data_IF_632674796138
#
_entry.id   IF_632674796138
#
_cell.length_a   1.000
_cell.length_b   1.000
_cell.length_c   1.000
_cell.angle_alpha   90.00
_cell.angle_beta   90.00
_cell.angle_gamma   90.00
#
_symmetry.space_group_name_H-M   'P 1'
#
loop_
_entity.id
_entity.type
_entity.pdbx_description
1 polymer ?
#
# COMPACT_ATOMS: atom_id res chain seq x y z
N UNK A 1 -8.62 13.44 -2.26
CA UNK A 1 -9.04 12.64 -1.28
C UNK A 1 -9.47 11.53 -1.34
N UNK A 2 -9.46 10.44 -0.33
CA UNK A 2 -9.88 9.19 -0.39
C UNK A 2 -11.65 9.08 -0.20
N UNK A 3 -12.52 8.74 -1.15
CA UNK A 3 -13.72 8.69 -1.08
C UNK A 3 -14.14 7.33 -0.55
N UNK A 4 -13.81 6.05 -1.37
CA UNK A 4 -14.24 5.03 -1.08
C UNK A 4 -13.17 3.69 -1.06
N UNK A 5 -13.20 2.83 -0.05
CA UNK A 5 -12.40 1.67 -0.27
C UNK A 5 -13.43 0.19 -0.55
N UNK A 6 -12.94 -0.63 -1.71
CA UNK A 6 -13.76 -1.64 -2.41
C UNK A 6 -12.70 -2.74 -2.31
N UNK A 7 -13.41 -3.57 -1.27
CA UNK A 7 -12.97 -5.06 -0.47
C UNK A 7 -13.53 -5.89 -1.41
N UNK A 8 -14.32 -5.89 -2.54
CA UNK A 8 -15.02 -7.00 -3.06
C UNK A 8 -14.11 -7.93 -3.62
N UNK A 9 -13.01 -7.47 -4.11
CA UNK A 9 -11.97 -8.08 -5.12
C UNK A 9 -11.30 -9.09 -3.76
N UNK A 10 -11.15 -8.96 -2.79
CA UNK A 10 -10.51 -9.76 -1.30
C UNK A 10 -10.98 -11.51 -2.03
N UNK A 11 -10.59 -11.90 -1.65
CA UNK A 11 -10.37 -13.59 -1.98
C UNK A 11 -10.12 -14.18 -0.46
N UNK A 12 -9.17 -14.60 0.23
CA UNK A 12 -8.79 -15.63 1.24
C UNK A 12 -7.94 -14.75 2.15
N UNK A 13 -8.75 -15.38 3.92
CA UNK A 13 -7.74 -14.91 4.70
C UNK A 13 -6.49 -16.20 4.77
N UNK A 14 -5.62 -16.15 5.10
CA UNK A 14 -4.52 -16.69 5.86
C UNK A 14 -3.59 -16.30 6.55
N UNK A 15 -3.53 -17.25 7.67
CA UNK A 15 -2.65 -17.04 8.79
C UNK A 15 -0.95 -16.65 8.60
N UNK A 16 -0.36 -15.28 9.30
CA UNK A 16 1.07 -14.56 8.69
C UNK A 16 1.74 -15.49 10.00
N UNK A 17 3.08 -15.43 8.94
CA UNK A 17 4.13 -15.97 10.19
C UNK A 17 4.03 -15.51 11.31
N UNK A 18 3.62 -14.42 11.53
CA UNK A 18 3.35 -13.36 13.34
C UNK A 18 2.24 -14.60 13.73
N UNK A 19 2.45 -15.46 14.94
CA UNK A 19 1.21 -15.86 15.32
C UNK A 19 0.33 -14.67 15.51
N UNK A 20 -1.27 -15.07 15.80
CA UNK A 20 -1.99 -14.07 15.96
C UNK A 20 -2.25 -13.01 15.08
N UNK A 21 -1.66 -13.14 13.83
CA UNK A 21 -2.07 -12.36 13.35
C UNK A 21 -2.02 -12.80 11.96
N UNK A 22 -3.16 -11.66 10.54
CA UNK A 22 -3.84 -12.66 9.25
C UNK A 22 -3.05 -12.29 8.34
N UNK A 23 -3.08 -12.08 6.98
CA UNK A 23 -2.93 -11.74 5.91
C UNK A 23 -4.22 -12.17 4.74
N UNK A 24 -4.06 -11.26 3.97
CA UNK A 24 -5.38 -11.30 2.78
C UNK A 24 -4.83 -11.49 1.34
N UNK A 25 -5.19 -12.34 0.75
CA UNK A 25 -4.80 -12.15 -0.48
C UNK A 25 -6.27 -11.34 -1.74
N UNK A 26 -6.05 -11.32 -2.92
CA UNK A 26 -6.70 -10.80 -3.59
C UNK A 26 -6.63 -9.22 -4.27
N UNK A 27 -7.57 -8.46 -4.30
CA UNK A 27 -7.38 -7.07 -4.76
C UNK A 27 -8.24 -5.99 -4.17
N UNK A 28 -7.63 -5.17 -3.62
CA UNK A 28 -8.41 -3.97 -3.31
C UNK A 28 -8.04 -2.69 -3.42
N UNK A 29 -9.01 -1.93 -4.29
CA UNK A 29 -9.33 -0.95 -4.96
C UNK A 29 -9.57 0.60 -3.78
N UNK A 30 -8.93 1.50 -4.33
CA UNK A 30 -9.10 2.99 -3.40
C UNK A 30 -9.48 4.19 -4.50
N UNK A 31 -10.46 4.57 -4.69
CA UNK A 31 -10.91 5.24 -5.26
C UNK A 31 -11.02 7.21 -4.86
N UNK A 32 -10.29 7.95 -5.57
CA UNK A 32 -10.00 9.24 -5.02
C UNK A 32 -10.73 10.23 -5.49
N UNK A 33 -10.98 11.16 -5.37
CA UNK A 33 -12.01 12.56 -5.59
C UNK A 33 -11.76 13.41 -6.86
N UNK A 34 -9.90 13.02 -7.00
CA UNK A 34 -9.63 13.32 -8.44
C UNK A 34 -9.64 12.58 -9.93
N UNK A 35 -10.84 11.29 -9.30
CA UNK A 35 -10.43 10.14 -10.79
C UNK A 35 -9.69 9.32 -10.45
N UNK A 36 -8.32 9.73 -9.58
CA UNK A 36 -7.61 8.72 -9.53
C UNK A 36 -7.71 7.47 -8.65
N UNK A 37 -7.41 5.96 -9.21
CA UNK A 37 -7.38 4.58 -8.90
C UNK A 37 -6.13 4.60 -7.91
N UNK A 38 -5.95 3.72 -7.01
CA UNK A 38 -5.15 2.90 -6.73
C UNK A 38 -5.43 1.46 -6.52
N UNK A 39 -5.07 0.24 -7.02
CA UNK A 39 -5.42 -1.22 -6.89
C UNK A 39 -4.25 -1.76 -6.33
N UNK A 40 -4.30 -2.32 -4.90
CA UNK A 40 -3.37 -2.95 -4.30
C UNK A 40 -3.85 -4.41 -4.69
N UNK A 41 -2.71 -4.99 -5.15
CA UNK A 41 -2.98 -6.45 -5.68
C UNK A 41 -1.83 -7.46 -4.42
N UNK A 42 -2.39 -8.50 -4.38
CA UNK A 42 -1.62 -9.65 -3.19
C UNK A 42 -1.93 -11.01 -3.81
N UNK A 43 -0.85 -11.52 -4.10
CA UNK A 43 -1.38 -13.22 -4.54
C UNK A 43 -0.43 -14.26 -3.95
N UNK A 44 -0.70 -15.24 -4.28
CA UNK A 44 0.37 -16.24 -3.93
C UNK A 44 1.77 -16.40 -4.51
N UNK A 45 1.49 -15.66 -5.59
CA UNK A 45 2.65 -16.13 -6.42
C UNK A 45 4.43 -15.60 -5.53
N UNK A 46 5.30 -16.08 -6.18
CA UNK A 46 6.79 -15.32 -5.96
C UNK A 46 6.87 -14.26 -6.70
N UNK A 47 6.14 -13.23 -7.27
CA UNK A 47 6.37 -12.20 -8.16
C UNK A 47 6.55 -11.03 -6.98
N UNK A 48 8.08 -10.28 -7.38
CA UNK A 48 8.25 -9.40 -6.78
C UNK A 48 7.54 -8.31 -6.79
N UNK A 49 7.36 -7.20 -5.44
CA UNK A 49 6.51 -5.85 -5.68
C UNK A 49 7.00 -5.41 -6.32
N UNK A 50 6.08 -5.10 -7.20
CA UNK A 50 6.07 -3.75 -8.38
C UNK A 50 4.82 -2.37 -8.36
N UNK A 51 5.47 -1.50 -8.55
CA UNK A 51 3.87 -0.02 -8.68
C UNK A 51 3.94 0.32 -9.84
N UNK A 52 2.81 0.46 -10.68
CA UNK A 52 2.92 0.57 -11.56
C UNK A 52 1.70 1.80 -11.38
N UNK A 53 2.29 3.35 -12.28
CA UNK A 53 1.33 4.60 -12.36
C UNK A 53 0.89 4.55 -13.65
N UNK A 54 -0.25 4.70 -13.42
CA UNK A 54 -1.22 4.85 -15.30
C UNK A 54 -1.78 6.07 -15.65
N UNK A 55 -2.11 6.08 -16.45
CA UNK A 55 -2.87 7.32 -16.75
C UNK A 55 -2.87 7.46 -18.48
N UNK A 56 -3.74 8.31 -19.03
CA UNK A 56 -4.31 8.41 -20.47
C UNK A 56 -3.78 7.76 -21.06
N UNK A 57 -2.63 8.32 -21.14
CA UNK A 57 -1.48 9.01 -22.08
C UNK A 57 -0.39 7.88 -21.72
N UNK A 58 0.06 7.54 -20.65
CA UNK A 58 1.45 6.96 -20.37
C UNK A 58 0.94 5.59 -18.91
N UNK A 59 2.00 4.76 -19.03
CA UNK A 59 2.15 3.63 -17.63
C UNK A 59 3.94 4.00 -17.76
N UNK A 60 3.88 3.94 -16.04
CA UNK A 60 5.20 3.77 -15.68
C UNK A 60 5.25 2.90 -14.39
N UNK A 61 6.33 1.92 -14.85
CA UNK A 61 6.54 0.32 -14.01
C UNK A 61 7.90 1.02 -13.03
N UNK A 62 7.64 0.82 -12.02
CA UNK A 62 8.62 0.52 -10.79
C UNK A 62 8.67 -0.50 -9.94
N UNK A 63 9.82 -1.05 -10.45
CA UNK A 63 10.32 -2.52 -9.54
C UNK A 63 11.15 -2.22 -8.67
N UNK A 64 10.93 -2.42 -7.86
CA UNK A 64 11.43 -2.17 -5.95
C UNK A 64 12.93 -3.14 -6.06
N UNK A 65 12.59 -4.22 -6.75
CA UNK A 65 13.76 -5.70 -6.48
C UNK A 65 15.03 -5.72 -6.83
N UNK A 66 14.79 -4.92 -8.39
CA UNK A 66 15.97 -4.58 -9.30
C UNK A 66 16.47 -2.89 -9.53
N UNK A 67 15.29 -2.49 -8.49
CA UNK A 67 15.66 -0.90 -9.17
C UNK A 67 15.35 -0.53 -10.32
N UNK A 68 14.69 -0.80 -11.19
CA UNK A 68 14.19 -0.56 -12.37
C UNK A 68 12.91 0.61 -12.44
N UNK A 69 13.31 2.06 -13.04
CA UNK A 69 11.93 2.22 -13.28
C UNK A 69 11.61 2.77 -15.01
N UNK A 70 10.56 2.50 -15.85
CA UNK A 70 10.54 2.30 -16.90
C UNK A 70 8.92 2.84 -17.66
N UNK A 71 9.25 3.60 -18.92
CA UNK A 71 7.41 3.69 -18.35
C UNK A 71 7.22 3.19 -20.34
N UNK A 72 5.87 3.51 -20.70
CA UNK A 72 5.29 3.16 -21.93
C UNK A 72 6.16 3.77 -23.59
N UNK A 73 7.33 4.43 -23.02
CA UNK A 73 7.79 5.23 -24.15
C UNK A 73 9.01 5.08 -24.68
N UNK A 74 9.58 3.74 -23.68
CA UNK A 74 11.13 3.65 -23.87
C UNK A 74 11.96 3.89 -22.96
N UNK A 75 11.22 5.12 -22.08
CA UNK A 75 12.26 5.43 -21.14
C UNK A 75 12.78 4.51 -20.06
N UNK A 76 14.32 4.43 -19.85
CA UNK A 76 14.58 3.58 -18.67
C UNK A 76 15.45 4.47 -17.85
N UNK A 77 15.29 4.17 -16.23
CA UNK A 77 16.09 4.49 -15.63
C UNK A 77 16.77 3.38 -14.22
N UNK A 78 17.74 2.44 -14.40
CA UNK A 78 18.12 1.70 -13.06
C UNK A 78 18.68 2.51 -11.74
N UNK A 79 18.69 2.31 -10.75
CA UNK A 79 18.88 2.73 -9.67
C UNK A 79 18.93 1.88 -8.75
N UNK A 80 19.29 2.17 -7.25
CA UNK A 80 18.90 1.39 -5.82
C UNK A 80 17.62 1.92 -5.59
N UNK A 81 16.66 1.19 -4.76
CA UNK A 81 15.52 1.71 -4.11
C UNK A 81 15.92 1.53 -2.35
N UNK A 82 15.96 1.93 -2.25
CA UNK A 82 16.45 2.43 -0.55
C UNK A 82 15.23 1.62 0.15
N UNK A 83 16.17 0.82 1.33
CA UNK A 83 15.06 0.09 2.18
C UNK A 83 14.77 0.81 3.21
N UNK A 84 13.42 0.93 4.52
CA UNK A 84 12.93 1.47 5.17
C UNK A 84 13.85 1.83 6.01
N UNK A 85 14.77 1.04 6.57
CA UNK A 85 16.01 1.37 7.53
C UNK A 85 17.20 2.19 7.13
N UNK A 86 17.58 2.20 5.85
CA UNK A 86 18.26 2.82 5.06
C UNK A 86 17.60 5.15 5.30
N UNK A 87 16.74 4.86 5.08
CA UNK A 87 15.60 6.16 5.29
C UNK A 87 16.01 6.85 6.33
N UNK A 88 15.77 6.18 7.74
CA UNK A 88 16.24 6.55 9.03
C UNK A 88 16.97 7.32 9.14
N UNK A 89 18.36 7.36 8.73
CA UNK A 89 19.57 8.47 8.70
C UNK A 89 19.21 9.60 8.32
N UNK A 90 18.37 9.60 6.99
CA UNK A 90 18.55 11.06 6.63
C UNK A 90 17.29 11.78 6.89
N UNK A 91 16.06 10.71 7.48
CA UNK A 91 15.25 11.82 8.03
C UNK A 91 15.43 12.30 9.62
N UNK A 92 15.91 11.22 9.89
CA UNK A 92 16.70 12.15 11.62
C UNK A 92 17.64 13.54 11.28
N UNK A 93 18.23 13.16 10.25
CA UNK A 93 19.15 14.74 9.46
C UNK A 93 18.58 15.80 9.63
N UNK A 94 17.50 15.40 8.24
CA UNK A 94 16.43 16.44 8.02
C UNK A 94 15.58 17.27 9.19
N UNK A 95 15.63 16.14 10.42
CA UNK A 95 14.25 16.88 11.68
C UNK A 95 15.30 17.60 12.07
N UNK A 96 16.86 17.17 12.40
CA UNK A 96 17.56 17.77 12.77
C UNK A 96 17.86 19.10 12.43
N UNK A 97 18.08 19.48 11.26
CA UNK A 97 18.26 20.48 10.63
C UNK A 97 17.42 21.95 10.46
N UNK A 98 15.93 20.89 10.42
CA UNK A 98 14.84 21.49 9.72
C UNK A 98 13.51 22.28 10.65
N UNK A 99 13.92 21.32 12.02
CA UNK A 99 12.75 21.06 12.94
C UNK A 99 11.33 20.34 12.73
N UNK A 100 11.89 19.75 11.32
CA UNK A 100 10.36 19.21 10.60
C UNK A 100 10.51 18.14 10.09
N UNK A 101 9.42 17.04 10.37
CA UNK A 101 9.72 16.11 9.78
C UNK A 101 8.62 15.92 8.38
N UNK A 102 9.57 15.13 7.28
CA UNK A 102 9.14 15.07 6.18
C UNK A 102 7.88 14.02 5.70
N UNK A 103 7.78 13.32 6.80
CA UNK A 103 6.61 12.22 6.80
C UNK A 103 5.43 12.70 7.12
N UNK A 104 4.20 12.30 6.38
CA UNK A 104 2.77 13.28 6.18
C UNK A 104 2.47 12.90 7.96
N UNK A 105 1.80 13.77 8.54
CA UNK A 105 1.19 13.87 9.31
C UNK A 105 0.15 12.89 10.63
N UNK A 106 0.23 12.54 11.30
CA UNK A 106 -0.84 11.48 11.96
C UNK A 106 -2.06 12.02 11.50
N UNK A 107 -2.73 13.02 11.14
CA UNK A 107 -4.49 13.28 10.92
C UNK A 107 -4.40 12.97 9.87
N UNK A 108 -3.78 12.78 8.81
CA UNK A 108 -3.56 13.02 7.34
C UNK A 108 -3.79 11.83 7.20
N UNK A 109 -2.82 10.77 8.06
CA UNK A 109 -2.36 9.60 7.88
C UNK A 109 -3.37 8.37 8.37
N UNK A 110 -3.50 8.64 9.72
CA UNK A 110 -4.80 8.37 10.24
C UNK A 110 -6.51 8.52 9.40
N UNK A 111 -6.30 9.29 8.71
CA UNK A 111 -7.94 8.90 7.98
C UNK A 111 -7.96 8.14 6.72
N UNK A 112 -6.66 7.75 5.83
CA UNK A 112 -6.61 6.84 4.28
C UNK A 112 -6.64 5.87 5.67
N UNK A 113 -5.84 5.72 6.82
CA UNK A 113 -5.90 4.08 7.31
C UNK A 113 -7.09 3.36 7.70
N UNK A 114 -7.84 4.68 8.40
CA UNK A 114 -9.37 4.50 9.02
C UNK A 114 -10.06 3.56 7.95
N UNK A 115 -10.30 4.11 6.88
CA UNK A 115 -11.11 3.97 5.41
C UNK A 115 -10.43 2.66 5.00
N UNK A 116 -9.38 1.94 4.97
CA UNK A 116 -8.92 0.80 4.53
C UNK A 116 -9.02 0.33 5.69
N UNK A 117 -8.90 0.22 6.96
CA UNK A 117 -9.14 -1.04 8.04
C UNK A 117 -10.71 -1.20 7.90
N UNK A 118 -11.31 -0.54 8.10
CA UNK A 118 -12.81 -0.31 8.28
C UNK A 118 -13.58 -1.39 7.25
N UNK A 119 -13.12 -1.15 5.71
CA UNK A 119 -13.06 -1.88 4.73
C UNK A 119 -12.88 -3.29 4.55
N UNK A 120 -11.00 -3.22 5.31
CA UNK A 120 -10.95 -4.42 5.38
C UNK A 120 -11.47 -5.53 6.94
N UNK A 121 -12.17 -5.16 7.72
CA UNK A 121 -12.85 -5.52 9.12
C UNK A 121 -14.14 -5.65 8.46
N UNK A 122 -14.75 -5.15 7.97
CA UNK A 122 -16.16 -5.62 6.73
C UNK A 122 -15.91 -6.90 6.43
N UNK A 123 -15.11 -6.73 5.15
CA UNK A 123 -14.67 -8.48 4.36
C UNK A 123 -14.54 -9.36 5.53
N UNK A 124 -13.23 -9.15 6.82
CA UNK A 124 -12.82 -10.23 8.01
C UNK A 124 -14.37 -10.72 8.46
N UNK A 125 -15.30 -9.93 8.70
CA UNK A 125 -16.20 -10.20 9.22
C UNK A 125 -17.21 -10.92 8.89
N UNK A 126 -17.36 -10.43 7.30
CA UNK A 126 -17.70 -11.75 6.46
C UNK A 126 -17.27 -12.65 6.39
N UNK A 127 -16.23 -12.92 5.34
CA UNK A 127 -15.60 -14.05 5.90
C UNK A 127 -15.34 -15.23 6.95
N UNK A 128 -15.39 -14.41 8.12
CA UNK A 128 -15.61 -15.23 9.37
C UNK A 128 -16.44 -15.04 10.02
N UNK A 129 -17.90 -14.87 9.50
CA UNK A 129 -18.74 -15.07 10.18
C UNK A 129 -19.14 -14.49 11.51
N UNK A 130 -18.20 -13.00 11.70
CA UNK A 130 -17.84 -12.85 13.14
C UNK A 130 -18.95 -11.26 13.31
N UNK A 131 -17.83 -10.45 14.48
CA UNK A 131 -18.99 -8.89 14.85
C UNK A 131 -17.39 -8.39 15.22
N UNK A 132 -15.89 -8.74 14.63
CA UNK A 132 -15.23 -8.49 16.09
C UNK A 132 -14.82 -6.82 15.25
N UNK A 133 -14.19 -6.26 16.30
CA UNK A 133 -14.31 -4.68 16.86
C UNK A 133 -12.73 -4.50 16.02
N UNK A 134 -12.04 -5.39 16.33
CA UNK A 134 -10.13 -5.25 15.85
C UNK A 134 -10.07 -6.10 15.00
N UNK A 135 -9.34 -5.38 13.29
CA UNK A 135 -8.83 -6.25 12.96
C UNK A 135 -7.27 -7.03 12.86
N UNK A 136 -7.21 -8.48 12.95
CA UNK A 136 -5.84 -9.18 13.48
C UNK A 136 -4.79 -9.10 12.24
N UNK A 137 -4.21 -7.90 11.77
CA UNK A 137 -3.47 -7.87 10.89
C UNK A 137 -2.15 -6.64 11.38
N UNK A 138 -0.98 -7.43 11.04
CA UNK A 138 0.15 -6.71 11.26
C UNK A 138 0.48 -4.80 10.56
#
# INVERSE_FOLDING_TARGET
ELVSVDASGLEKWFPSKRNGFWEVSGKLQMNYSGGSQLELSVDESETPFSLILQNEQDSWRLDESVGSFTNSNGFSLNGKVEFQSELTGPLVDQILKTGKCPLPALPESAKMHRSLITALLDHWNASHQSNDTLLPIT
#
